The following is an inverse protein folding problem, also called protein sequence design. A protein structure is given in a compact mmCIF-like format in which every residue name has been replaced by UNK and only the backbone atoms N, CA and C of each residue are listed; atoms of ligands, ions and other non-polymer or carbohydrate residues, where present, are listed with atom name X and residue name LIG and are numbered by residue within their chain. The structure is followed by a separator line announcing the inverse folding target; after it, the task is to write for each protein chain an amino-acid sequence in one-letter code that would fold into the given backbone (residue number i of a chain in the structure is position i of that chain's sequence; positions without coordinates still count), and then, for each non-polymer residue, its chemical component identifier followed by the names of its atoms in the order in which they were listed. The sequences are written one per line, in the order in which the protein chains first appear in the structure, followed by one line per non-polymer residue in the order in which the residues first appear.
data_IF_120510316906
#
_entry.id   IF_120510316906
#
_cell.length_a   1.000
_cell.length_b   1.000
_cell.length_c   1.000
_cell.angle_alpha   90.00
_cell.angle_beta   90.00
_cell.angle_gamma   90.00
#
_symmetry.space_group_name_H-M   'P 1'
#
loop_
_entity.id
_entity.type
_entity.pdbx_description
1 polymer ?
#
# COMPACT_ATOMS: atom_id res chain seq x y z
N UNK A 1 -6.32 -3.34 15.45
CA UNK A 1 -5.28 -3.43 13.98
C UNK A 1 -5.48 -5.42 13.86
N UNK A 2 -5.63 -5.61 12.65
CA UNK A 2 -5.91 -7.08 12.32
C UNK A 2 -4.80 -7.51 11.61
N UNK A 3 -4.06 -9.08 11.52
CA UNK A 3 -3.41 -9.31 11.18
C UNK A 3 -3.47 -10.65 10.89
N UNK A 4 -3.23 -11.10 9.88
CA UNK A 4 -3.80 -12.71 9.39
C UNK A 4 -5.24 -12.75 8.78
N UNK A 5 -5.77 -11.90 8.28
CA UNK A 5 -7.00 -11.82 7.52
C UNK A 5 -7.21 -11.79 6.03
N UNK A 6 -7.78 -12.76 5.55
CA UNK A 6 -7.96 -13.20 4.33
C UNK A 6 -9.34 -12.53 3.52
N UNK A 7 -10.10 -12.73 4.68
CA UNK A 7 -11.93 -12.39 4.14
C UNK A 7 -12.09 -11.42 5.40
N UNK A 8 -12.86 -9.96 5.19
CA UNK A 8 -13.49 -9.47 6.25
C UNK A 8 -14.65 -9.86 6.78
N UNK A 9 -14.89 -9.45 7.82
CA UNK A 9 -15.83 -10.12 8.98
C UNK A 9 -17.03 -9.99 8.26
N UNK A 10 -17.49 -9.06 7.45
CA UNK A 10 -18.84 -8.80 7.15
C UNK A 10 -19.45 -9.67 5.61
N UNK A 11 -18.75 -10.21 5.51
CA UNK A 11 -19.43 -11.35 4.43
C UNK A 11 -19.05 -12.72 4.90
N UNK A 12 -19.96 -13.53 5.33
CA UNK A 12 -20.12 -14.73 5.81
C UNK A 12 -18.72 -15.46 5.81
N UNK A 13 -17.72 -15.30 6.43
CA UNK A 13 -16.30 -16.02 6.64
C UNK A 13 -16.92 -17.12 6.75
N UNK A 14 -17.12 -18.33 6.07
CA UNK A 14 -17.02 -19.51 6.48
C UNK A 14 -15.53 -19.99 6.01
N UNK A 15 -15.03 -20.06 5.03
CA UNK A 15 -13.50 -20.42 4.61
C UNK A 15 -12.38 -19.09 4.99
N UNK A 16 -12.12 -19.51 6.95
CA UNK A 16 -10.83 -19.41 6.65
C UNK A 16 -10.00 -20.50 7.11
N UNK A 17 -9.28 -21.32 6.58
CA UNK A 17 -8.58 -22.05 6.77
C UNK A 17 -8.03 -21.88 8.37
N UNK A 18 -8.57 -23.65 9.01
CA UNK A 18 -8.30 -23.45 10.18
C UNK A 18 -7.26 -23.37 11.09
N UNK A 19 -6.10 -23.60 10.33
CA UNK A 19 -4.45 -23.53 10.37
C UNK A 19 -4.43 -21.90 11.03
N UNK A 20 -5.18 -21.30 10.23
CA UNK A 20 -4.62 -19.48 9.92
C UNK A 20 -5.56 -18.41 11.04
N UNK A 21 -5.35 -18.37 11.99
CA UNK A 21 -5.62 -17.61 12.80
C UNK A 21 -5.52 -15.94 12.79
N UNK A 22 -6.65 -15.45 12.84
CA UNK A 22 -6.85 -13.71 13.06
C UNK A 22 -6.49 -13.65 14.49
N UNK A 23 -5.55 -12.63 14.38
CA UNK A 23 -4.74 -12.23 15.70
C UNK A 23 -5.35 -10.42 15.50
N UNK A 24 -6.07 -10.02 16.82
CA UNK A 24 -6.40 -8.51 16.78
C UNK A 24 -6.31 -7.82 17.78
N UNK A 25 -5.27 -6.77 17.94
CA UNK A 25 -4.87 -6.07 18.79
C UNK A 25 -5.19 -5.02 19.01
N UNK A 26 -5.02 -4.22 20.00
CA UNK A 26 -5.44 -2.51 20.37
C UNK A 26 -4.41 -1.91 20.01
N UNK A 27 -4.44 -0.37 19.37
CA UNK A 27 -3.76 0.75 19.18
C UNK A 27 -3.67 1.25 20.77
N UNK A 28 -2.50 1.38 21.06
CA UNK A 28 -1.96 1.74 21.88
C UNK A 28 -2.11 3.25 21.65
N UNK A 29 -1.61 3.82 20.52
CA UNK A 29 -1.52 5.55 20.03
C UNK A 29 -1.00 5.45 18.83
N UNK A 30 -1.38 6.29 17.88
CA UNK A 30 -1.45 6.93 16.75
C UNK A 30 -0.68 8.09 16.49
N UNK A 31 0.32 7.89 15.55
CA UNK A 31 1.19 9.16 15.35
C UNK A 31 1.01 9.44 14.39
N UNK A 32 0.48 10.73 13.45
CA UNK A 32 0.43 11.12 12.31
C UNK A 32 1.99 11.67 11.91
N UNK A 33 2.21 11.62 10.47
CA UNK A 33 3.40 12.35 10.34
C UNK A 33 3.01 14.23 10.81
N UNK A 34 3.81 14.61 11.07
CA UNK A 34 4.06 16.21 11.69
C UNK A 34 3.18 17.03 10.87
N UNK A 35 3.84 16.96 9.31
CA UNK A 35 3.66 17.59 8.62
C UNK A 35 2.26 17.09 7.35
N UNK A 36 1.64 16.35 7.81
CA UNK A 36 0.08 15.79 7.50
C UNK A 36 -0.69 17.06 7.23
N UNK A 37 -1.08 16.72 5.97
CA UNK A 37 -2.00 18.40 5.42
C UNK A 37 -3.21 17.23 5.07
N UNK A 38 -4.31 18.16 5.62
CA UNK A 38 -5.32 16.71 5.22
C UNK A 38 -6.19 17.28 4.45
N UNK A 39 -5.94 18.43 3.74
CA UNK A 39 -6.69 19.41 2.49
C UNK A 39 -5.86 19.22 1.35
N UNK A 40 -4.75 18.61 0.87
CA UNK A 40 -3.64 18.04 -0.09
C UNK A 40 -3.55 16.85 0.05
N UNK A 41 -3.59 15.86 1.05
CA UNK A 41 -2.69 14.84 2.02
C UNK A 41 -1.64 14.58 1.60
N UNK A 42 -0.64 15.66 1.54
CA UNK A 42 0.59 15.79 1.70
C UNK A 42 1.15 14.95 3.05
N UNK A 43 1.58 14.23 3.03
CA UNK A 43 2.45 12.92 3.88
C UNK A 43 1.52 12.52 4.82
N UNK A 44 0.73 12.13 3.77
CA UNK A 44 -0.70 11.40 4.73
C UNK A 44 0.02 9.32 5.06
N UNK A 45 0.76 9.84 5.78
CA UNK A 45 1.44 8.71 6.69
C UNK A 45 0.96 8.46 8.18
N UNK A 46 0.99 7.60 8.87
CA UNK A 46 0.19 7.18 10.21
C UNK A 46 1.19 5.90 10.59
N UNK A 47 1.80 6.19 11.95
CA UNK A 47 2.67 5.07 12.76
C UNK A 47 1.71 4.50 13.80
N UNK A 48 0.86 3.74 13.34
CA UNK A 48 0.07 2.84 15.08
C UNK A 48 0.68 1.82 15.42
N UNK A 49 1.37 2.31 17.04
CA UNK A 49 2.06 1.80 18.17
C UNK A 49 0.46 1.05 18.68
N UNK A 50 1.11 -0.73 18.81
CA UNK A 50 -0.14 -1.23 19.40
C UNK A 50 0.44 -1.84 20.72
N UNK A 51 -0.78 -1.99 21.93
CA UNK A 51 -0.57 -2.40 22.88
C UNK A 51 0.35 -3.83 23.25
N UNK A 52 0.54 -4.44 21.98
CA UNK A 52 1.04 -6.02 22.42
C UNK A 52 1.67 -5.49 20.87
N UNK A 53 2.55 -7.43 20.81
CA UNK A 53 3.16 -7.77 19.92
C UNK A 53 1.63 -8.52 18.98
N UNK A 54 1.93 -8.58 17.86
CA UNK A 54 1.61 -9.76 16.97
C UNK A 54 2.36 -11.09 17.25
N UNK A 55 1.54 -12.21 17.32
CA UNK A 55 2.41 -13.59 16.87
C UNK A 55 3.24 -14.06 15.91
N UNK A 56 4.71 -14.05 15.76
CA UNK A 56 5.57 -13.92 13.96
C UNK A 56 5.51 -15.60 13.98
N UNK A 57 5.53 -16.34 15.38
CA UNK A 57 5.98 -17.30 14.89
C UNK A 57 4.89 -18.61 13.95
N UNK A 58 3.63 -17.88 13.52
CA UNK A 58 3.04 -18.46 12.75
C UNK A 58 2.88 -18.00 10.97
N UNK A 59 3.00 -19.23 10.61
CA UNK A 59 3.67 -19.08 9.06
C UNK A 59 3.27 -17.82 8.20
N UNK A 60 1.59 -17.44 8.65
CA UNK A 60 1.04 -16.74 7.85
C UNK A 60 0.72 -14.82 8.09
N UNK A 61 1.74 -15.11 9.23
CA UNK A 61 1.66 -13.84 9.79
C UNK A 61 3.59 -13.44 9.93
N UNK A 62 3.66 -12.67 9.26
CA UNK A 62 5.55 -11.64 9.62
C UNK A 62 5.50 -10.16 9.10
N UNK A 63 6.32 -9.76 9.71
CA UNK A 63 6.79 -8.19 9.23
C UNK A 63 7.47 -8.38 7.73
N UNK A 64 6.81 -7.02 7.42
CA UNK A 64 7.46 -6.83 5.80
C UNK A 64 9.07 -6.17 6.24
N UNK A 65 9.89 -5.95 5.30
CA UNK A 65 10.98 -5.26 5.13
C UNK A 65 10.78 -3.40 4.35
N UNK A 66 11.53 -2.74 5.37
CA UNK A 66 10.87 -1.47 5.41
C UNK A 66 12.60 -1.30 4.84
N UNK A 67 12.45 -0.15 3.57
CA UNK A 67 13.82 0.63 2.76
C UNK A 67 14.68 1.22 4.07
N UNK A 68 16.25 0.85 3.72
CA UNK A 68 17.24 1.38 4.69
C UNK A 68 17.47 2.08 3.59
N UNK A 69 18.88 3.36 3.80
CA UNK A 69 19.57 4.08 2.68
C UNK A 69 20.02 3.02 2.02
N UNK A 70 21.15 1.71 2.40
CA UNK A 70 21.59 0.72 1.54
C UNK A 70 20.57 0.13 0.39
N UNK A 71 19.51 -0.10 0.66
CA UNK A 71 18.12 -0.47 0.14
C UNK A 71 18.12 0.53 -1.67
N UNK A 72 18.59 1.48 -1.62
CA UNK A 72 17.66 2.33 -2.48
C UNK A 72 18.35 2.15 -3.76
N UNK A 73 19.91 1.48 -4.02
CA UNK A 73 20.13 0.88 -5.31
C UNK A 73 19.46 -0.53 -5.77
N UNK A 74 18.92 -0.98 -4.31
CA UNK A 74 18.86 -2.70 -4.46
C UNK A 74 17.53 -2.93 -4.77
N UNK A 75 16.63 -1.97 -4.71
CA UNK A 75 14.61 -2.08 -4.82
C UNK A 75 14.91 -2.00 -6.02
N UNK A 76 13.69 -3.23 -7.17
CA UNK A 76 13.39 -2.96 -8.22
C UNK A 76 12.11 -2.51 -8.44
N UNK A 77 11.81 -1.63 -9.16
CA UNK A 77 11.15 -0.79 -9.62
C UNK A 77 9.72 -1.63 -10.42
N UNK A 78 10.32 -2.59 -10.89
CA UNK A 78 9.62 -3.85 -11.67
C UNK A 78 8.68 -4.81 -10.50
N UNK A 79 7.98 -5.36 -11.12
CA UNK A 79 7.36 -6.15 -10.17
C UNK A 79 6.86 -6.30 -8.87
N UNK A 80 6.77 -4.76 -8.38
CA UNK A 80 6.16 -4.40 -7.52
C UNK A 80 4.29 -4.53 -6.93
N UNK A 81 3.82 -5.26 -6.00
CA UNK A 81 2.43 -5.19 -5.74
C UNK A 81 1.86 -4.40 -4.63
N UNK A 82 0.72 -3.97 -5.25
CA UNK A 82 -0.39 -3.30 -3.75
C UNK A 82 -1.21 -4.77 -3.49
N UNK A 83 -1.85 -5.13 -2.63
CA UNK A 83 -2.91 -5.60 -1.81
C UNK A 83 -4.21 -4.83 -1.59
N UNK A 84 -5.27 -5.19 -1.15
CA UNK A 84 -6.32 -4.43 -0.45
C UNK A 84 -7.33 -5.35 -0.71
N UNK A 85 -9.05 -4.66 0.03
CA UNK A 85 -10.16 -5.39 -0.38
C UNK A 85 -11.01 -3.67 -0.86
N UNK A 86 -10.39 -3.15 -1.43
CA UNK A 86 -11.12 -1.89 -2.34
C UNK A 86 -12.00 -2.71 -3.23
N UNK A 87 -12.64 -2.00 -3.89
CA UNK A 87 -13.80 -2.16 -4.83
C UNK A 87 -13.16 -2.31 -6.24
N UNK A 88 -13.98 -2.97 -7.12
CA UNK A 88 -13.80 -3.78 -8.54
C UNK A 88 -13.35 -2.79 -9.38
N UNK A 89 -14.68 -1.99 -9.44
CA UNK A 89 -14.70 -0.99 -10.31
C UNK A 89 -14.71 0.74 -9.44
N UNK A 90 -14.02 1.89 -10.26
CA UNK A 90 -14.68 2.46 -10.03
C UNK A 90 -15.89 3.38 -10.03
N UNK A 91 -16.30 4.22 -8.99
CA UNK A 91 -17.54 5.06 -8.91
C UNK A 91 -18.34 3.99 -7.83
N UNK A 92 -19.99 4.21 -7.91
CA UNK A 92 -20.90 4.03 -6.67
C UNK A 92 -21.14 2.17 -7.67
N UNK A 93 -21.20 1.89 -8.50
CA UNK A 93 -21.81 0.26 -8.72
C UNK A 93 -20.63 -0.55 -8.68
N UNK A 94 -18.94 -0.28 -8.01
CA UNK A 94 -18.21 -1.63 -7.61
C UNK A 94 -18.58 -1.86 -6.39
N UNK A 95 -18.04 -2.83 -6.35
CA UNK A 95 -18.58 -4.09 -4.80
C UNK A 95 -17.08 -4.22 -4.12
N UNK A 96 -16.75 -4.38 -2.99
CA UNK A 96 -15.67 -4.13 -2.09
C UNK A 96 -15.44 -5.78 -2.99
N UNK A 97 -14.32 -6.48 -2.83
CA UNK A 97 -13.60 -7.04 -2.50
C UNK A 97 -13.70 -8.51 -1.45
N UNK A 98 -14.81 -9.70 -1.59
CA UNK A 98 -14.62 -10.34 -0.69
C UNK A 98 -13.44 -11.52 -0.13
N UNK A 99 -12.41 -11.23 -0.90
CA UNK A 99 -11.36 -11.84 -0.50
C UNK A 99 -10.62 -10.83 -0.97
N UNK A 100 -9.11 -10.23 -0.26
CA UNK A 100 -8.02 -9.90 -0.69
C UNK A 100 -7.21 -10.01 -2.10
N UNK A 101 -7.17 -8.71 -2.90
CA UNK A 101 -6.74 -9.18 -3.87
C UNK A 101 -5.19 -8.43 -3.70
N UNK A 102 -4.55 -8.85 -4.65
CA UNK A 102 -3.30 -8.36 -4.97
C UNK A 102 -3.18 -7.84 -6.21
N UNK A 103 -2.74 -6.97 -7.20
CA UNK A 103 -2.19 -5.95 -8.55
C UNK A 103 -0.79 -5.81 -8.31
N UNK A 104 -0.84 -6.39 -9.35
CA UNK A 104 1.13 -5.64 -9.96
C UNK A 104 1.03 -4.43 -10.41
N UNK A 105 2.01 -3.39 -9.91
CA UNK A 105 2.03 -2.15 -10.09
C UNK A 105 3.45 -1.60 -10.14
N UNK A 106 3.74 -1.73 -11.32
CA UNK A 106 5.09 -1.13 -11.35
C UNK A 106 5.40 0.04 -11.14
N UNK A 107 6.65 0.43 -10.72
CA UNK A 107 6.94 2.01 -10.19
C UNK A 107 7.76 2.76 -11.51
N UNK A 108 6.79 3.69 -11.01
CA UNK A 108 8.12 4.89 -12.04
C UNK A 108 9.40 5.46 -11.41
N UNK A 109 10.02 5.28 -12.40
CA UNK A 109 11.65 5.09 -11.75
C UNK A 109 11.79 7.03 -11.35
N UNK A 110 11.18 8.24 -11.93
CA UNK A 110 11.34 9.41 -11.21
C UNK A 110 10.53 10.11 -10.67
N UNK A 111 10.38 11.47 -9.83
CA UNK A 111 9.39 12.07 -10.00
C UNK A 111 9.19 12.91 -10.56
N UNK A 112 10.16 13.32 -11.88
CA UNK A 112 9.64 14.14 -13.06
C UNK A 112 9.01 13.38 -14.12
N UNK A 113 9.25 12.02 -14.22
CA UNK A 113 8.31 11.19 -15.21
C UNK A 113 6.96 11.12 -14.68
N UNK A 114 7.01 10.78 -13.36
CA UNK A 114 5.62 10.92 -11.99
C UNK A 114 4.64 11.92 -12.63
N UNK A 115 5.31 13.02 -12.29
CA UNK A 115 5.13 14.91 -12.78
C UNK A 115 4.49 14.53 -13.84
N UNK A 116 5.21 14.45 -15.15
CA UNK A 116 5.28 15.03 -16.71
C UNK A 116 3.80 13.47 -16.91
N UNK A 117 3.72 12.21 -16.10
CA UNK A 117 2.25 11.20 -16.93
C UNK A 117 1.35 12.18 -15.74
N UNK A 118 1.16 12.61 -14.80
CA UNK A 118 0.12 12.98 -14.00
C UNK A 118 -0.48 14.31 -14.70
N UNK A 119 0.49 15.12 -15.34
CA UNK A 119 -0.06 16.38 -16.47
C UNK A 119 -0.67 15.90 -17.36
N UNK A 120 -0.66 14.80 -17.83
CA UNK A 120 -1.31 14.49 -19.17
C UNK A 120 -2.69 14.07 -18.74
N UNK A 121 -3.11 14.19 -17.62
CA UNK A 121 -4.05 13.89 -17.48
C UNK A 121 -5.60 15.18 -16.57
N UNK A 122 -6.46 14.52 -15.68
CA UNK A 122 -7.07 16.38 -15.18
C UNK A 122 -6.41 17.04 -14.46
N UNK A 123 -5.12 16.44 -14.15
CA UNK A 123 -4.61 17.18 -13.44
C UNK A 123 -4.12 18.22 -13.80
N UNK A 124 -3.94 18.40 -15.39
CA UNK A 124 -3.39 19.61 -16.06
C UNK A 124 -2.02 19.69 -15.76
N UNK A 125 -1.28 20.94 -16.75
CA UNK A 125 0.10 21.20 -17.08
C UNK A 125 0.48 21.60 -15.45
N UNK A 126 -0.26 22.39 -14.91
CA UNK A 126 -0.14 22.89 -14.17
C UNK A 126 0.13 22.25 -12.59
N UNK A 127 -0.03 20.75 -12.57
CA UNK A 127 0.11 19.96 -11.62
C UNK A 127 1.43 19.88 -11.13
N UNK A 128 1.80 20.20 -9.96
CA UNK A 128 3.29 19.87 -9.34
C UNK A 128 3.54 18.70 -8.01
N UNK A 129 3.51 17.84 -8.08
CA UNK A 129 4.04 16.29 -7.78
C UNK A 129 4.80 17.16 -6.41
N UNK A 130 4.25 16.99 -5.54
CA UNK A 130 4.53 17.05 -4.02
C UNK A 130 6.17 16.06 -3.74
N UNK A 131 6.92 16.28 -2.98
CA UNK A 131 8.05 15.39 -2.61
C UNK A 131 7.62 13.72 -1.78
N UNK A 132 6.53 13.90 -1.34
CA UNK A 132 6.28 12.95 -0.68
C UNK A 132 5.21 11.52 -1.12
N UNK A 133 4.93 12.10 -2.93
CA UNK A 133 4.33 11.21 -3.55
C UNK A 133 5.59 10.47 -4.61
N UNK A 134 4.73 9.12 -4.80
CA UNK A 134 5.21 8.66 -5.91
C UNK A 134 3.74 8.25 -6.80
N UNK A 135 4.57 7.51 -7.88
CA UNK A 135 3.66 6.82 -9.06
C UNK A 135 3.66 5.29 -8.73
N UNK A 136 2.86 4.81 -9.02
CA UNK A 136 2.88 3.39 -9.62
C UNK A 136 1.80 2.70 -10.80
N UNK A 137 1.58 2.18 -11.53
CA UNK A 137 0.53 1.80 -12.29
C UNK A 137 1.13 2.46 -13.47
N UNK A 138 -0.47 2.45 -14.18
CA UNK A 138 -0.27 3.12 -15.69
C UNK A 138 -0.74 2.72 -16.84
N UNK A 139 -1.07 1.12 -16.83
CA UNK A 139 -1.47 -0.34 -17.13
C UNK A 139 -3.33 0.17 -17.44
N UNK A 140 -3.37 0.32 -18.27
CA UNK A 140 -5.15 0.39 -18.45
C UNK A 140 -6.23 -0.82 -18.22
N UNK A 141 -7.02 -0.47 -16.50
CA UNK A 141 -7.50 -1.62 -16.23
C UNK A 141 -6.64 -2.49 -15.18
N UNK A 142 -5.95 -1.78 -14.94
CA UNK A 142 -4.88 -2.51 -13.66
C UNK A 142 -4.45 -1.64 -12.52
N UNK A 143 -5.29 -1.03 -11.91
CA UNK A 143 -4.94 -0.10 -10.62
C UNK A 143 -5.84 -0.52 -9.52
N UNK A 144 -5.44 0.24 -8.39
CA UNK A 144 -6.49 0.34 -7.26
C UNK A 144 -7.33 0.94 -7.42
N UNK A 145 -7.94 1.10 -6.10
CA UNK A 145 -9.39 1.38 -5.92
C UNK A 145 -10.07 2.05 -4.72
N UNK A 146 -11.45 2.69 -4.62
CA UNK A 146 -12.01 2.81 -3.20
C UNK A 146 -12.15 1.98 -2.44
N UNK A 147 -10.93 2.22 -1.06
CA UNK A 147 -11.37 1.27 0.18
C UNK A 147 -9.98 0.32 0.27
N UNK A 148 -8.82 0.24 -0.91
CA UNK A 148 -7.38 -0.08 -0.49
C UNK A 148 -6.90 0.96 -0.18
N UNK A 149 -7.02 2.10 0.13
CA UNK A 149 -5.81 2.98 0.80
C UNK A 149 -5.64 2.98 2.24
N UNK A 150 -4.48 3.32 2.22
CA UNK A 150 -3.56 2.70 3.61
C UNK A 150 -2.87 1.30 3.13
N UNK A 151 -3.58 0.58 2.31
CA UNK A 151 -2.92 -0.53 1.84
C UNK A 151 -1.16 -0.38 1.00
N UNK A 152 -0.37 -1.22 1.37
CA UNK A 152 0.90 -1.38 1.25
C UNK A 152 1.24 -1.40 -0.17
N UNK A 153 2.19 -0.73 -1.28
CA UNK A 153 2.93 -0.99 -2.37
C UNK A 153 4.57 -1.63 -1.79
N UNK A 154 4.67 -2.93 -1.98
CA UNK A 154 6.14 -3.16 -1.63
C UNK A 154 6.44 -3.85 -3.64
N UNK A 155 7.88 -3.98 -3.80
CA UNK A 155 8.75 -4.24 -4.80
C UNK A 155 9.71 -4.73 -3.93
N UNK A 156 10.49 -6.00 -4.87
CA UNK A 156 11.08 -6.80 -4.87
C UNK A 156 12.40 -6.28 -4.80
N UNK A 157 13.26 -6.78 -4.39
CA UNK A 157 14.92 -6.31 -3.91
C UNK A 157 15.55 -7.06 -5.71
N UNK A 158 16.56 -6.17 -6.41
CA UNK A 158 17.27 -6.65 -7.43
C UNK A 158 18.37 -7.61 -7.16
N UNK A 159 18.91 -8.31 -6.30
CA UNK A 159 19.83 -9.04 -5.00
C UNK A 159 19.20 -10.23 -5.08
N UNK A 160 17.64 -9.96 -5.07
CA UNK A 160 16.82 -10.74 -4.20
C UNK A 160 15.32 -10.66 -4.54
N UNK A 161 14.89 -11.33 -5.85
CA UNK A 161 13.38 -11.08 -5.83
C UNK A 161 11.94 -11.68 -5.63
N UNK A 162 13.02 -12.80 -4.60
CA UNK A 162 11.95 -13.42 -3.52
C UNK A 162 11.70 -12.32 -1.57
N UNK A 163 12.22 -11.22 -1.57
CA UNK A 163 12.62 -10.65 -1.02
C UNK A 163 11.70 -9.30 -1.00
N UNK A 164 10.60 -9.37 -0.18
CA UNK A 164 10.21 -7.74 -0.39
C UNK A 164 9.99 -6.70 0.02
N UNK A 165 10.28 -5.33 -0.37
CA UNK A 165 10.22 -3.95 0.94
C UNK A 165 9.10 -2.93 0.86
N UNK A 166 8.83 -3.09 1.48
CA UNK A 166 7.37 -1.86 1.48
C UNK A 166 7.79 -0.35 1.24
N UNK A 167 7.73 -0.26 0.16
CA UNK A 167 8.16 0.74 -0.62
C UNK A 167 7.35 2.09 -0.67
N UNK A 168 5.94 1.77 -0.12
CA UNK A 168 5.01 2.97 -0.29
C UNK A 168 3.82 2.98 0.47
N UNK A 169 2.75 3.46 0.73
CA UNK A 169 1.46 3.24 1.10
C UNK A 169 0.70 3.81 -0.04
N UNK A 170 -0.82 3.14 -0.41
CA UNK A 170 -1.50 3.46 -1.00
C UNK A 170 -2.32 4.76 -0.35
N UNK A 171 -2.61 5.71 -1.55
CA UNK A 171 -3.53 7.09 -1.50
C UNK A 171 -4.05 7.32 -2.68
N UNK A 172 -5.54 6.95 -3.17
CA UNK A 172 -6.05 7.07 -3.99
C UNK A 172 -5.51 7.61 -5.55
N UNK A 173 -5.14 6.78 -6.45
CA UNK A 173 -4.32 7.36 -7.67
C UNK A 173 -2.77 7.26 -7.33
N UNK A 174 -2.35 7.46 -5.81
CA UNK A 174 -1.04 8.08 -5.71
C UNK A 174 -0.11 7.19 -4.58
N UNK A 175 0.98 6.99 -4.54
CA UNK A 175 1.63 6.64 -3.20
C UNK A 175 2.34 7.51 -3.22
N UNK A 176 2.45 7.19 -1.42
CA UNK A 176 3.24 8.16 0.03
C UNK A 176 4.34 7.47 -0.27
N UNK A 177 5.55 7.92 -0.47
CA UNK A 177 6.84 7.65 -0.07
C UNK A 177 7.06 7.64 1.52
N UNK A 178 8.08 6.24 1.77
CA UNK A 178 8.23 5.63 3.28
C UNK A 178 9.66 6.04 3.12
N UNK A 179 9.98 7.78 3.06
CA UNK A 179 11.32 7.88 3.53
C UNK A 179 11.61 7.94 4.95
N UNK A 180 12.33 7.36 5.61
CA UNK A 180 12.66 6.99 6.66
C UNK A 180 13.99 8.41 6.91
#
# INVERSE_FOLDING_TARGET
MTCGEWLPESKNATYQPADHKIQRLKAKFIMTHPEFENTTNFNDFAVIVLEDSFDTSVPHIGPICLPTDEDDDDISFEGCFATGWGKDKYGRKGDYAGVMKHVQLDMVETKDKCQELLRKTDLTKFFNLDPSFNCAGGKKGVDLCTGDGGGPLVCPKKSNSQQFVQVSQHKTGVYVSLKM
#
